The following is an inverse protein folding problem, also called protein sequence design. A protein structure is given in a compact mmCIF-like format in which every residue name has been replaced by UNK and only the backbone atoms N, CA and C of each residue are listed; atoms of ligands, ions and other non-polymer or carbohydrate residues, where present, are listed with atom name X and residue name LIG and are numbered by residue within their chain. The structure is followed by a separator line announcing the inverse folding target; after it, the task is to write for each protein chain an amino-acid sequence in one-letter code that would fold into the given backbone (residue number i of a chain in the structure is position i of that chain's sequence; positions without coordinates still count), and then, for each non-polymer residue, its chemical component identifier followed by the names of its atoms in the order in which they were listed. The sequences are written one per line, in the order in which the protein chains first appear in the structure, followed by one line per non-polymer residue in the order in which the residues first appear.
data_IF_747316986083
#
_entry.id   IF_747316986083
#
_cell.length_a   1.000
_cell.length_b   1.000
_cell.length_c   1.000
_cell.angle_alpha   90.00
_cell.angle_beta   90.00
_cell.angle_gamma   90.00
#
_symmetry.space_group_name_H-M   'P 1'
#
loop_
_entity.id
_entity.type
_entity.pdbx_description
1 polymer ?
#
# COMPACT_ATOMS: atom_id res chain seq x y z
N UNK A 1 -50.68 8.42 41.56
CA UNK A 1 -49.89 7.59 40.84
C UNK A 1 -49.78 6.34 41.00
N UNK A 2 -50.59 5.13 39.64
CA UNK A 2 -51.13 4.19 39.86
C UNK A 2 -49.43 2.77 40.77
N UNK A 3 -49.72 1.77 40.84
CA UNK A 3 -48.87 1.27 41.21
C UNK A 3 -48.45 0.01 40.06
N UNK A 4 -49.11 0.31 38.72
CA UNK A 4 -48.75 -0.10 37.46
C UNK A 4 -47.70 0.93 37.01
N UNK A 5 -47.56 2.18 37.05
CA UNK A 5 -46.71 2.71 36.55
C UNK A 5 -44.74 3.16 37.57
N UNK A 6 -44.97 2.55 38.58
CA UNK A 6 -43.84 2.43 39.47
C UNK A 6 -43.11 1.15 38.66
N UNK A 7 -43.79 0.02 38.43
CA UNK A 7 -43.46 -0.67 38.07
C UNK A 7 -42.31 -0.53 36.48
N UNK A 8 -43.10 -0.17 35.54
CA UNK A 8 -43.02 0.24 34.65
C UNK A 8 -41.74 1.03 34.46
N UNK A 9 -41.27 1.93 35.20
CA UNK A 9 -40.14 3.07 35.74
C UNK A 9 -39.48 2.89 36.42
N UNK A 10 -39.03 1.29 36.91
CA UNK A 10 -38.36 0.57 37.95
C UNK A 10 -37.50 -0.54 36.61
N UNK A 11 -39.02 -1.25 35.70
CA UNK A 11 -38.47 -1.63 34.45
C UNK A 11 -37.06 -1.16 33.47
N UNK A 12 -37.77 0.21 33.30
CA UNK A 12 -36.74 0.91 32.48
C UNK A 12 -35.37 1.38 32.69
N UNK A 13 -35.28 1.39 34.09
CA UNK A 13 -34.06 1.96 35.07
C UNK A 13 -33.27 0.84 34.86
N UNK A 14 -33.73 -0.65 35.30
CA UNK A 14 -33.42 -1.71 35.56
C UNK A 14 -32.69 -1.99 34.42
N UNK A 15 -33.33 -2.07 33.23
CA UNK A 15 -32.69 -2.54 31.76
C UNK A 15 -31.65 -1.42 31.43
N UNK A 16 -31.79 0.04 31.69
CA UNK A 16 -30.98 1.13 30.94
C UNK A 16 -29.83 0.43 32.25
N UNK A 17 -29.77 0.49 33.22
CA UNK A 17 -28.28 0.30 34.17
C UNK A 17 -27.94 -1.20 33.43
N UNK A 18 -28.38 -2.39 33.28
CA UNK A 18 -27.58 -3.11 32.81
C UNK A 18 -27.41 -3.21 31.14
N UNK A 19 -27.35 -2.64 30.36
CA UNK A 19 -27.61 -2.23 29.53
C UNK A 19 -26.11 -1.51 29.22
N UNK A 20 -26.19 -0.33 30.44
CA UNK A 20 -24.86 0.45 30.49
C UNK A 20 -24.02 -0.57 31.02
N UNK A 21 -23.77 -1.57 31.62
CA UNK A 21 -23.32 -2.32 32.83
C UNK A 21 -22.48 -3.32 31.58
N UNK A 22 -23.42 -3.89 30.88
CA UNK A 22 -23.16 -4.59 29.25
C UNK A 22 -22.29 -4.44 28.33
N UNK A 23 -22.69 -2.73 28.15
CA UNK A 23 -21.40 -2.47 27.05
C UNK A 23 -20.03 -1.95 27.84
N UNK A 24 -20.23 -1.45 28.91
CA UNK A 24 -18.68 -1.39 29.99
C UNK A 24 -17.86 -2.76 29.68
N UNK A 25 -18.84 -3.58 29.98
CA UNK A 25 -18.19 -5.14 30.28
C UNK A 25 -17.70 -5.58 28.84
N UNK A 26 -18.51 -5.54 27.91
CA UNK A 26 -17.45 -5.87 26.14
C UNK A 26 -17.04 -4.65 26.21
N UNK A 27 -16.99 -3.69 26.66
CA UNK A 27 -15.94 -2.57 25.78
C UNK A 27 -14.42 -2.78 26.40
N UNK A 28 -14.75 -3.21 27.64
CA UNK A 28 -13.29 -3.95 28.84
C UNK A 28 -12.86 -5.51 28.01
N UNK A 29 -14.19 -5.88 27.75
CA UNK A 29 -13.59 -7.29 27.11
C UNK A 29 -12.73 -7.62 25.84
N UNK A 30 -13.29 -6.28 25.27
CA UNK A 30 -12.81 -6.06 23.24
C UNK A 30 -11.92 -5.57 23.76
N UNK A 31 -11.26 -4.38 24.82
CA UNK A 31 -9.93 -4.22 25.04
C UNK A 31 -9.08 -4.97 25.42
N UNK A 32 -8.93 -5.83 26.47
CA UNK A 32 -8.25 -7.15 27.12
C UNK A 32 -8.01 -8.06 25.84
N UNK A 33 -8.91 -8.18 24.67
CA UNK A 33 -8.95 -9.03 24.08
C UNK A 33 -8.44 -7.96 22.80
N UNK A 34 -7.89 -7.53 22.48
CA UNK A 34 -7.35 -6.32 21.50
C UNK A 34 -5.63 -6.95 21.35
N UNK A 35 -5.18 -7.95 22.21
CA UNK A 35 -3.64 -8.44 21.65
C UNK A 35 -4.11 -9.58 20.29
N UNK A 36 -5.52 -10.32 20.78
CA UNK A 36 -5.84 -11.05 19.80
C UNK A 36 -6.82 -10.50 18.71
N UNK A 37 -7.33 -9.77 18.93
CA UNK A 37 -8.32 -8.66 18.40
C UNK A 37 -8.30 -8.47 16.76
N UNK A 38 -7.33 -7.56 17.04
CA UNK A 38 -6.01 -7.18 15.88
C UNK A 38 -5.79 -8.26 14.76
N UNK A 39 -5.00 -9.40 15.53
CA UNK A 39 -4.79 -10.26 14.24
C UNK A 39 -5.26 -10.76 13.86
N UNK A 40 -7.06 -11.34 14.57
CA UNK A 40 -7.73 -11.97 14.12
C UNK A 40 -8.77 -11.07 12.96
N UNK A 41 -8.68 -9.85 13.05
CA UNK A 41 -9.74 -8.71 12.14
C UNK A 41 -8.16 -8.54 10.81
N UNK A 42 -7.21 -8.76 10.99
CA UNK A 42 -6.42 -8.58 9.80
C UNK A 42 -6.33 -9.73 9.23
N UNK A 43 -6.63 -11.45 10.00
CA UNK A 43 -6.61 -12.57 9.01
C UNK A 43 -7.82 -12.42 8.13
N UNK A 44 -9.29 -11.97 8.98
CA UNK A 44 -10.23 -11.68 7.98
C UNK A 44 -10.27 -11.02 6.63
N UNK A 45 -9.36 -9.96 6.79
CA UNK A 45 -9.30 -8.89 5.83
C UNK A 45 -8.78 -9.51 4.70
N UNK A 46 -7.63 -9.99 4.99
CA UNK A 46 -6.46 -10.81 4.22
C UNK A 46 -6.98 -12.26 3.59
N UNK A 47 -8.03 -12.91 4.66
CA UNK A 47 -8.78 -14.09 4.05
C UNK A 47 -9.47 -13.64 3.07
N UNK A 48 -10.07 -12.75 3.05
CA UNK A 48 -10.83 -12.22 1.97
C UNK A 48 -10.62 -11.37 0.67
N UNK A 49 -9.29 -11.52 1.24
CA UNK A 49 -8.31 -10.86 0.00
C UNK A 49 -7.49 -11.84 -1.01
N UNK A 50 -7.05 -12.61 0.22
CA UNK A 50 -6.11 -14.10 -0.64
C UNK A 50 -7.82 -15.21 -1.03
N UNK A 51 -9.02 -14.91 -0.49
CA UNK A 51 -9.92 -16.12 -1.36
C UNK A 51 -9.65 -16.02 -3.18
N UNK A 52 -9.45 -15.37 -4.22
CA UNK A 52 -9.41 -15.21 -5.34
C UNK A 52 -8.16 -16.04 -5.80
N UNK A 53 -7.04 -15.87 -4.75
CA UNK A 53 -6.23 -16.67 -5.21
C UNK A 53 -5.79 -17.75 -4.73
N UNK A 54 -6.50 -18.36 -3.86
CA UNK A 54 -6.51 -19.72 -3.23
C UNK A 54 -7.91 -20.13 -4.26
N UNK A 55 -8.92 -19.66 -4.53
CA UNK A 55 -10.01 -20.33 -5.68
C UNK A 55 -9.49 -20.58 -6.63
N UNK A 56 -8.26 -19.89 -7.16
CA UNK A 56 -7.21 -19.98 -8.56
C UNK A 56 -6.24 -21.18 -8.48
N UNK A 57 -5.73 -21.39 -7.69
CA UNK A 57 -4.86 -22.20 -7.07
C UNK A 57 -5.59 -23.76 -6.97
N UNK A 58 -7.17 -23.60 -5.87
CA UNK A 58 -7.29 -25.01 -5.45
C UNK A 58 -8.58 -25.29 -7.25
N UNK A 59 -8.95 -24.58 -8.30
CA UNK A 59 -9.54 -24.89 -9.39
C UNK A 59 -8.19 -24.99 -10.28
N UNK A 60 -7.27 -24.64 -10.16
CA UNK A 60 -6.18 -24.90 -11.68
C UNK A 60 -5.18 -25.65 -11.36
N UNK A 61 -4.96 -25.83 -9.98
CA UNK A 61 -4.09 -26.83 -9.05
C UNK A 61 -4.37 -27.99 -8.39
N UNK A 62 -5.64 -28.21 -8.53
CA UNK A 62 -6.28 -29.34 -7.48
C UNK A 62 -5.55 -29.24 -6.14
N UNK A 63 -4.78 -27.99 -5.63
CA UNK A 63 -4.16 -28.20 -4.24
C UNK A 63 -4.63 -28.23 -3.22
N UNK A 64 -4.42 -29.31 -2.08
CA UNK A 64 -5.00 -29.56 -0.68
C UNK A 64 -5.52 -28.18 -0.19
N UNK A 65 -6.61 -27.64 0.46
CA UNK A 65 -6.79 -26.71 0.72
C UNK A 65 -5.85 -25.47 1.96
N UNK A 66 -4.78 -26.70 2.60
CA UNK A 66 -4.15 -26.03 3.77
C UNK A 66 -2.94 -25.27 2.93
N UNK A 67 -2.54 -26.45 1.95
CA UNK A 67 -0.93 -25.97 0.99
C UNK A 67 -1.54 -24.91 -0.15
N UNK A 68 -2.91 -24.30 -0.48
CA UNK A 68 -3.78 -23.21 -1.49
C UNK A 68 -3.15 -22.08 -0.50
N UNK A 69 -4.08 -22.09 0.69
CA UNK A 69 -3.95 -21.09 1.99
C UNK A 69 -2.66 -20.57 1.96
N UNK A 70 -1.51 -21.51 2.70
CA UNK A 70 0.21 -21.35 2.83
C UNK A 70 0.35 -20.50 1.45
N UNK A 71 0.52 -21.25 0.26
CA UNK A 71 0.72 -20.80 -1.09
C UNK A 71 0.41 -19.34 -1.41
N UNK A 72 -0.72 -19.00 -0.80
CA UNK A 72 -1.72 -17.52 -1.24
C UNK A 72 -0.78 -16.86 -0.53
N UNK A 73 -0.93 -17.07 0.83
CA UNK A 73 -0.25 -15.85 1.88
C UNK A 73 1.41 -15.73 1.76
N UNK A 74 1.64 -16.87 1.33
CA UNK A 74 3.29 -16.70 0.42
C UNK A 74 3.33 -15.67 -1.01
N UNK A 75 2.31 -16.21 -1.49
CA UNK A 75 2.66 -14.96 -3.01
C UNK A 75 1.92 -14.16 -2.37
N UNK A 76 1.13 -13.20 -1.45
CA UNK A 76 0.81 -12.12 -1.03
C UNK A 76 2.17 -11.30 -0.57
N UNK A 77 2.63 -12.13 0.58
CA UNK A 77 3.85 -11.80 1.34
C UNK A 77 4.86 -11.58 0.57
N UNK A 78 5.29 -12.68 -0.53
CA UNK A 78 6.54 -12.15 -1.26
C UNK A 78 6.16 -10.62 -2.08
N UNK A 79 5.16 -10.59 -3.25
CA UNK A 79 4.75 -9.64 -3.54
C UNK A 79 4.69 -8.53 -3.11
N UNK A 80 4.32 -8.39 -1.57
CA UNK A 80 4.76 -6.81 -0.78
C UNK A 80 6.05 -6.84 -0.79
N UNK A 81 6.89 -7.99 0.11
CA UNK A 81 8.12 -7.74 0.40
C UNK A 81 8.90 -7.76 -1.04
N UNK A 82 8.81 -8.48 -2.20
CA UNK A 82 9.31 -7.89 -3.36
C UNK A 82 9.30 -6.05 -3.84
N UNK A 83 8.09 -5.85 -3.54
CA UNK A 83 8.11 -4.09 -3.88
C UNK A 83 8.54 -3.20 -2.98
N UNK A 84 9.05 -4.10 -1.98
CA UNK A 84 9.37 -2.97 -0.84
C UNK A 84 10.69 -2.91 -0.86
N UNK A 85 11.72 -4.24 -1.39
CA UNK A 85 12.75 -4.55 -1.35
C UNK A 85 13.27 -3.77 -2.79
N UNK A 86 12.49 -3.87 -3.97
CA UNK A 86 12.41 -2.90 -4.91
C UNK A 86 12.79 -1.67 -4.64
N UNK A 87 12.26 -1.10 -4.07
CA UNK A 87 11.77 0.12 -3.90
C UNK A 87 13.11 1.00 -2.94
N UNK A 88 13.31 0.41 -1.31
CA UNK A 88 14.63 0.37 -0.85
C UNK A 88 15.83 0.00 -1.74
N UNK A 89 15.94 -0.70 -2.43
CA UNK A 89 17.41 -1.03 -3.04
C UNK A 89 17.35 0.31 -4.00
N UNK A 90 16.27 0.67 -5.12
CA UNK A 90 16.36 1.78 -5.61
C UNK A 90 16.56 3.04 -4.80
N UNK A 91 16.05 2.96 -3.39
CA UNK A 91 16.30 4.09 -2.70
C UNK A 91 17.58 4.78 -2.77
N UNK A 92 18.68 3.67 -1.76
CA UNK A 92 19.64 3.16 -1.65
C UNK A 92 20.89 3.45 -2.50
N UNK A 93 20.10 3.13 -3.73
CA UNK A 93 21.49 3.31 -4.92
C UNK A 93 20.54 4.93 -5.20
N UNK A 94 19.68 5.99 -5.57
CA UNK A 94 19.50 7.04 -5.02
C UNK A 94 20.70 7.98 -4.17
N UNK A 95 20.45 7.44 -2.74
CA UNK A 95 21.53 7.82 -1.80
C UNK A 95 23.37 7.72 -1.49
N UNK A 96 23.22 6.70 -2.70
CA UNK A 96 25.23 6.52 -2.90
C UNK A 96 25.22 6.65 -3.98
N UNK A 97 24.50 6.87 -5.26
CA UNK A 97 24.93 7.71 -6.55
C UNK A 97 24.27 9.24 -6.30
N UNK A 98 24.25 9.92 -5.62
CA UNK A 98 23.68 11.26 -5.11
C UNK A 98 24.48 12.28 -6.12
N UNK A 99 25.77 12.07 -5.96
CA UNK A 99 26.94 12.95 -6.64
C UNK A 99 26.39 13.13 -8.17
N UNK A 100 25.86 12.28 -8.39
CA UNK A 100 25.44 11.70 -10.23
C UNK A 100 24.14 12.49 -10.37
N UNK A 101 23.17 12.26 -9.44
CA UNK A 101 22.35 13.04 -9.78
C UNK A 101 22.55 14.79 -9.26
N UNK A 102 23.01 15.14 -8.59
CA UNK A 102 23.53 16.31 -8.61
C UNK A 102 23.64 16.84 -9.94
N UNK A 103 24.62 16.41 -10.34
CA UNK A 103 25.34 16.57 -11.74
C UNK A 103 24.13 16.32 -13.42
N UNK A 104 23.50 15.85 -13.34
CA UNK A 104 22.46 15.61 -14.24
C UNK A 104 21.43 16.84 -13.93
N UNK A 105 21.18 17.43 -12.56
CA UNK A 105 20.65 18.42 -12.20
C UNK A 105 21.01 19.90 -12.35
N UNK A 106 22.05 19.59 -12.06
CA UNK A 106 23.17 20.90 -12.58
C UNK A 106 23.18 20.97 -14.22
N UNK A 107 22.87 19.93 -15.04
CA UNK A 107 23.13 19.74 -16.36
C UNK A 107 21.85 20.26 -16.87
N UNK A 108 20.78 19.63 -16.26
CA UNK A 108 19.50 20.17 -16.44
C UNK A 108 18.90 21.56 -16.57
N UNK A 109 19.37 22.14 -15.68
CA UNK A 109 19.60 23.44 -14.67
C UNK A 109 20.07 24.56 -16.04
N UNK A 110 21.34 24.25 -16.43
CA UNK A 110 22.06 24.96 -17.02
C UNK A 110 21.36 25.10 -18.67
N UNK A 111 20.72 24.00 -18.92
CA UNK A 111 20.15 23.58 -19.90
C UNK A 111 18.71 24.69 -20.18
N UNK A 112 18.09 24.14 -19.10
CA UNK A 112 16.80 25.01 -19.20
C UNK A 112 17.57 26.95 -18.72
N UNK A 113 17.96 27.05 -17.99
CA UNK A 113 18.53 28.82 -18.12
C UNK A 113 18.76 29.21 -19.59
N UNK A 114 19.81 28.25 -20.14
CA UNK A 114 19.87 28.36 -21.75
C UNK A 114 18.40 28.43 -22.80
N UNK A 115 17.44 27.64 -22.33
CA UNK A 115 16.25 27.66 -23.02
C UNK A 115 15.72 29.10 -22.64
N UNK A 116 15.09 30.03 -21.30
CA UNK A 116 15.01 30.62 -21.01
C UNK A 116 15.81 32.25 -21.30
N UNK A 117 17.01 32.30 -21.84
CA UNK A 117 17.78 33.05 -22.08
C UNK A 117 17.58 33.01 -23.61
N UNK A 118 17.51 31.93 -24.33
CA UNK A 118 17.16 32.40 -25.79
C UNK A 118 15.56 33.16 -26.16
N UNK A 119 14.69 32.27 -24.85
CA UNK A 119 12.81 32.83 -24.69
C UNK A 119 13.78 34.80 -25.00
N UNK A 120 14.34 34.66 -23.39
CA UNK A 120 14.20 36.45 -23.12
C UNK A 120 15.00 37.31 -24.06
N UNK A 121 16.28 36.23 -24.90
CA UNK A 121 16.52 37.15 -25.97
C UNK A 121 16.18 37.85 -26.96
N UNK A 122 14.21 36.92 -27.32
CA UNK A 122 13.60 36.71 -28.16
C UNK A 122 12.53 37.89 -27.86
N UNK A 123 12.16 38.16 -26.36
CA UNK A 123 11.65 38.86 -25.86
C UNK A 123 12.31 40.61 -25.55
N UNK A 124 13.53 40.17 -25.44
CA UNK A 124 14.01 41.23 -25.14
C UNK A 124 14.25 42.00 -23.61
N UNK A 125 14.14 40.79 -22.50
CA UNK A 125 14.14 41.17 -21.09
C UNK A 125 15.95 40.79 -20.83
N UNK A 126 15.77 41.26 -19.30
CA UNK A 126 17.25 41.16 -19.65
C UNK A 126 17.78 39.80 -19.23
N UNK A 127 19.01 39.22 -19.58
CA UNK A 127 19.34 38.01 -19.83
C UNK A 127 20.06 37.33 -18.48
N UNK A 128 19.70 36.60 -17.99
CA UNK A 128 20.33 36.09 -16.53
C UNK A 128 21.48 35.86 -17.04
N UNK A 129 22.90 36.14 -16.30
CA UNK A 129 24.10 36.22 -16.13
C UNK A 129 24.37 34.52 -16.19
N UNK A 130 25.39 34.22 -17.51
CA UNK A 130 25.50 32.66 -17.35
C UNK A 130 26.56 32.39 -16.26
N UNK A 131 26.96 33.37 -15.58
CA UNK A 131 28.10 33.13 -14.56
C UNK A 131 26.97 33.30 -13.05
N UNK A 132 25.82 33.34 -13.00
CA UNK A 132 25.33 33.50 -11.92
C UNK A 132 25.00 31.40 -11.30
N UNK A 133 25.65 31.32 -10.12
CA UNK A 133 25.53 29.80 -9.96
C UNK A 133 24.11 29.85 -9.09
N UNK A 134 23.07 30.61 -9.54
CA UNK A 134 21.77 30.35 -9.18
C UNK A 134 20.97 29.21 -9.29
N UNK A 135 21.59 28.04 -10.13
CA UNK A 135 21.99 26.31 -10.43
C UNK A 135 22.45 25.92 -9.16
N UNK A 136 23.66 26.47 -8.67
CA UNK A 136 24.32 25.62 -6.80
C UNK A 136 23.63 26.70 -6.07
N UNK A 137 23.15 27.68 -5.80
CA UNK A 137 21.95 28.44 -4.79
C UNK A 137 21.35 27.37 -4.70
N UNK A 138 20.25 27.37 -5.75
CA UNK A 138 18.80 26.65 -5.68
C UNK A 138 19.20 25.05 -5.22
N UNK A 139 20.63 24.54 -5.68
CA UNK A 139 21.47 22.73 -5.52
C UNK A 139 21.33 23.13 -3.97
N UNK A 140 21.60 24.40 -3.44
CA UNK A 140 22.15 24.36 -1.91
C UNK A 140 20.69 24.63 -1.06
N UNK A 141 19.66 25.64 -1.23
CA UNK A 141 18.19 25.67 -0.53
C UNK A 141 17.78 24.20 -0.66
N UNK A 142 18.20 23.26 -1.60
CA UNK A 142 17.35 22.06 -1.66
C UNK A 142 18.64 21.36 -0.93
N UNK A 143 18.58 20.97 0.53
CA UNK A 143 19.36 20.19 1.00
C UNK A 143 19.28 18.89 0.76
N UNK A 144 19.98 18.58 -0.32
CA UNK A 144 19.75 16.95 -0.92
C UNK A 144 20.13 16.13 -0.06
N UNK A 145 21.52 16.26 0.96
CA UNK A 145 21.80 15.17 1.83
C UNK A 145 20.91 14.99 3.00
N UNK A 146 19.68 16.02 3.31
CA UNK A 146 18.59 16.07 4.45
C UNK A 146 17.55 15.48 3.79
N UNK A 147 17.41 15.40 2.22
CA UNK A 147 16.17 14.48 2.05
C UNK A 147 16.87 13.14 1.59
N UNK A 148 18.08 13.07 0.56
CA UNK A 148 18.58 11.86 0.94
C UNK A 148 18.77 10.59 2.24
N UNK A 149 18.93 11.48 3.65
CA UNK A 149 18.69 11.22 4.57
C UNK A 149 17.41 10.70 5.32
N UNK A 150 16.55 11.67 4.88
CA UNK A 150 14.80 11.17 5.30
C UNK A 150 14.19 9.52 4.59
N UNK A 151 14.57 9.69 2.93
CA UNK A 151 14.65 8.88 1.81
C UNK A 151 15.21 7.40 2.30
N UNK A 152 16.68 7.13 3.05
CA UNK A 152 17.06 6.64 3.91
C UNK A 152 16.27 5.87 4.73
N UNK A 153 16.46 6.65 5.64
CA UNK A 153 15.58 6.61 7.27
C UNK A 153 14.50 6.20 7.09
N UNK A 154 13.53 6.50 6.01
CA UNK A 154 12.26 6.10 5.47
C UNK A 154 12.19 4.38 4.73
N UNK A 155 13.34 4.32 4.08
CA UNK A 155 13.63 3.00 3.31
C UNK A 155 13.70 1.94 4.91
N UNK A 156 15.00 2.38 5.90
CA UNK A 156 15.19 1.35 6.86
C UNK A 156 13.88 1.23 7.75
N UNK A 157 12.99 2.42 7.72
CA UNK A 157 12.03 1.65 8.56
C UNK A 157 10.66 1.00 7.51
N UNK A 158 10.93 1.06 6.66
CA UNK A 158 9.67 -0.12 6.07
C UNK A 158 10.46 -1.31 5.87
N UNK A 159 11.70 -1.45 5.97
CA UNK A 159 12.95 -3.31 6.37
C UNK A 159 12.18 -3.90 7.42
N UNK A 160 12.38 -2.86 8.73
CA UNK A 160 11.96 -2.63 9.82
C UNK A 160 10.43 -2.92 9.69
N UNK A 161 9.44 -2.80 9.29
CA UNK A 161 8.34 -2.66 9.04
C UNK A 161 7.72 -4.47 8.56
N UNK A 162 8.48 -4.76 7.23
CA UNK A 162 7.97 -6.17 6.83
C UNK A 162 8.64 -6.78 8.32
N UNK A 163 9.93 -6.77 8.74
CA UNK A 163 10.06 -7.79 9.67
C UNK A 163 9.28 -7.94 11.03
N UNK A 164 8.95 -6.86 11.42
CA UNK A 164 7.72 -6.88 12.55
C UNK A 164 6.49 -7.04 12.19
N UNK A 165 6.16 -6.80 10.52
CA UNK A 165 4.63 -7.58 10.20
C UNK A 165 5.01 -9.27 10.17
N UNK A 166 6.18 -9.57 9.41
CA UNK A 166 6.31 -11.27 9.27
C UNK A 166 6.34 -11.87 11.11
N UNK A 167 6.58 -11.17 11.87
CA UNK A 167 6.79 -11.92 13.26
C UNK A 167 4.88 -11.74 13.59
N UNK A 168 4.29 -10.83 13.59
CA UNK A 168 2.58 -10.68 13.63
C UNK A 168 1.61 -11.80 12.43
N UNK A 169 2.64 -12.18 11.37
CA UNK A 169 2.09 -12.81 10.46
C UNK A 169 1.74 -14.07 11.20
N UNK A 170 2.55 -14.47 11.52
CA UNK A 170 2.09 -15.88 12.48
C UNK A 170 0.78 -16.43 13.06
N UNK A 171 0.55 -15.52 13.84
CA UNK A 171 -0.92 -15.32 14.15
C UNK A 171 -2.36 -15.08 13.13
N UNK A 172 -2.12 -13.99 12.37
CA UNK A 172 -2.61 -14.03 11.40
C UNK A 172 -3.21 -14.85 10.22
N UNK A 173 -1.73 -15.62 10.01
CA UNK A 173 -2.08 -17.05 8.87
C UNK A 173 -2.59 -17.79 9.63
N UNK A 174 -2.34 -18.15 10.57
CA UNK A 174 -3.07 -19.21 11.50
C UNK A 174 -4.49 -18.88 12.06
N UNK A 175 -5.37 -17.86 11.96
CA UNK A 175 -6.44 -17.35 11.66
C UNK A 175 -7.21 -17.57 10.46
N UNK A 176 -5.94 -17.00 9.66
CA UNK A 176 -6.63 -17.35 8.06
C UNK A 176 -6.70 -18.60 7.84
N UNK A 177 -5.99 -19.48 8.24
CA UNK A 177 -5.91 -21.07 8.33
C UNK A 177 -7.22 -21.34 8.83
N UNK A 178 -7.46 -21.11 9.93
CA UNK A 178 -8.80 -21.65 10.51
C UNK A 178 -9.93 -21.11 9.85
N UNK A 179 -10.20 -19.75 9.40
CA UNK A 179 -11.03 -19.49 8.80
C UNK A 179 -11.56 -19.55 7.41
N UNK A 180 -10.39 -20.11 6.76
CA UNK A 180 -10.63 -20.46 5.32
C UNK A 180 -10.74 -22.17 5.37
N UNK A 181 -10.41 -22.91 6.92
CA UNK A 181 -10.49 -24.29 6.42
C UNK A 181 -11.88 -24.50 6.85
N UNK A 182 -12.55 -23.78 7.94
CA UNK A 182 -14.07 -23.39 7.86
C UNK A 182 -15.18 -23.46 7.22
N UNK A 183 -14.51 -22.74 5.92
CA UNK A 183 -15.20 -22.27 4.53
C UNK A 183 -16.07 -23.81 3.80
N UNK A 184 -16.21 -23.46 2.95
CA UNK A 184 -16.91 -24.78 1.94
C UNK A 184 -16.67 -23.89 0.16
N UNK A 185 -15.79 -24.37 -0.29
CA UNK A 185 -15.29 -23.70 -1.09
C UNK A 185 -16.04 -23.26 -2.54
N UNK A 186 -17.04 -24.58 -2.23
CA UNK A 186 -17.74 -25.20 -4.22
C UNK A 186 -19.48 -24.65 -3.77
N UNK A 187 -19.79 -24.08 -2.43
CA UNK A 187 -21.19 -23.64 -2.83
C UNK A 187 -21.28 -22.46 -3.42
N UNK A 188 -21.36 -22.66 -4.77
CA UNK A 188 -21.45 -21.70 -5.61
C UNK A 188 -22.91 -20.68 -4.76
N UNK A 189 -22.16 -19.73 -4.43
CA UNK A 189 -23.52 -18.52 -3.81
C UNK A 189 -24.58 -18.13 -5.04
N UNK A 190 -25.58 -19.12 -5.33
CA UNK A 190 -26.46 -18.60 -6.48
C UNK A 190 -26.87 -17.51 -5.79
N UNK A 191 -27.57 -16.58 -6.89
CA UNK A 191 -27.98 -15.35 -6.49
C UNK A 191 -26.93 -14.16 -6.92
N UNK A 192 -27.62 -12.86 -5.95
CA UNK A 192 -26.95 -11.76 -6.02
C UNK A 192 -25.74 -11.71 -5.76
N UNK A 193 -25.18 -12.23 -4.82
CA UNK A 193 -23.78 -12.51 -4.08
C UNK A 193 -22.40 -12.96 -4.97
N UNK A 194 -23.46 -13.95 -5.97
CA UNK A 194 -22.61 -15.01 -6.51
C UNK A 194 -21.85 -13.45 -7.71
N UNK A 195 -23.15 -12.87 -8.63
CA UNK A 195 -22.84 -11.79 -9.74
C UNK A 195 -21.99 -10.94 -9.26
N UNK A 196 -21.98 -10.20 -7.63
CA UNK A 196 -21.32 -9.29 -7.10
C UNK A 196 -19.73 -9.69 -7.08
N UNK A 197 -19.56 -10.93 -6.55
CA UNK A 197 -18.22 -12.03 -6.69
C UNK A 197 -17.40 -11.91 -7.92
N UNK A 198 -18.11 -11.95 -8.81
CA UNK A 198 -17.97 -12.40 -10.35
C UNK A 198 -17.27 -10.68 -11.09
N UNK A 199 -18.28 -10.00 -10.75
CA UNK A 199 -17.73 -7.97 -11.11
C UNK A 199 -16.69 -7.95 -10.48
N UNK A 200 -16.71 -7.92 -9.04
CA UNK A 200 -15.51 -7.39 -8.44
C UNK A 200 -14.34 -8.16 -8.93
N UNK A 201 -14.10 -9.16 -9.13
CA UNK A 201 -13.18 -10.15 -9.53
C UNK A 201 -12.65 -9.82 -11.06
N UNK A 202 -13.47 -9.61 -11.95
CA UNK A 202 -12.91 -9.58 -13.32
C UNK A 202 -12.77 -7.61 -13.52
N UNK A 203 -13.19 -6.89 -12.30
CA UNK A 203 -13.06 -5.43 -12.33
C UNK A 203 -11.89 -5.25 -11.68
N UNK A 204 -11.33 -5.93 -10.81
CA UNK A 204 -9.89 -6.01 -10.31
C UNK A 204 -9.02 -6.50 -10.47
N UNK A 205 -9.45 -7.64 -11.56
CA UNK A 205 -8.25 -8.13 -12.47
C UNK A 205 -8.41 -7.30 -13.93
N UNK A 206 -9.12 -6.30 -14.36
CA UNK A 206 -8.82 -5.46 -15.73
C UNK A 206 -8.04 -4.67 -15.00
N UNK A 207 -7.90 -3.72 -13.49
CA UNK A 207 -7.22 -2.79 -12.84
C UNK A 207 -6.43 -3.33 -12.94
N UNK A 208 -5.92 -4.37 -12.26
CA UNK A 208 -4.30 -4.78 -12.04
C UNK A 208 -3.58 -5.33 -13.51
N UNK A 209 -3.88 -5.42 -14.26
CA UNK A 209 -3.70 -5.90 -15.83
C UNK A 209 -3.34 -4.25 -16.17
N UNK A 210 -4.53 -3.38 -16.35
CA UNK A 210 -4.19 -2.20 -17.19
C UNK A 210 -2.95 -1.10 -16.29
N UNK A 211 -3.15 -1.47 -14.72
CA UNK A 211 -1.93 -0.48 -14.50
C UNK A 211 -0.55 -1.40 -14.34
N UNK A 212 -0.57 -2.65 -14.52
CA UNK A 212 0.40 -3.83 -14.63
C UNK A 212 1.03 -2.74 -16.49
N UNK A 213 0.47 -2.66 -17.24
CA UNK A 213 0.82 -2.14 -18.60
C UNK A 213 1.25 -0.92 -18.68
N UNK A 214 0.55 0.31 -17.81
CA UNK A 214 0.73 1.43 -18.15
C UNK A 214 2.42 1.61 -16.94
N UNK A 215 2.87 0.79 -15.97
CA UNK A 215 3.99 0.90 -14.98
C UNK A 215 4.93 0.15 -15.94
N UNK A 216 4.36 -0.63 -16.98
CA UNK A 216 5.50 -1.17 -17.30
C UNK A 216 5.72 -0.52 -18.56
N UNK A 217 5.08 0.09 -19.13
CA UNK A 217 5.54 1.34 -20.31
C UNK A 217 6.32 2.41 -20.04
N UNK A 218 5.55 2.77 -18.70
CA UNK A 218 6.25 3.78 -18.00
C UNK A 218 7.91 3.20 -17.98
N UNK A 219 8.30 2.60 -17.32
CA UNK A 219 9.43 1.40 -17.13
C UNK A 219 10.42 2.24 -18.17
N UNK A 220 9.71 0.88 -19.28
CA UNK A 220 10.67 0.57 -20.56
C UNK A 220 11.04 2.23 -21.21
N UNK A 221 10.02 3.03 -21.31
CA UNK A 221 10.40 4.16 -21.76
C UNK A 221 11.42 5.17 -21.13
N UNK A 222 11.30 5.35 -20.02
CA UNK A 222 12.59 6.08 -19.22
C UNK A 222 13.31 5.04 -19.10
N UNK A 223 13.55 4.02 -19.29
CA UNK A 223 14.89 2.72 -19.49
C UNK A 223 15.60 3.18 -20.75
N UNK A 224 14.67 3.06 -21.62
CA UNK A 224 15.25 3.66 -22.75
C UNK A 224 15.76 5.40 -23.20
N UNK A 225 15.00 6.13 -21.94
CA UNK A 225 15.98 7.46 -21.77
C UNK A 225 16.65 7.32 -21.07
N UNK A 226 17.14 6.12 -20.27
CA UNK A 226 18.43 6.36 -19.47
C UNK A 226 18.33 7.16 -18.11
N UNK A 227 17.26 7.05 -17.95
CA UNK A 227 16.99 7.41 -16.47
C UNK A 227 17.29 6.37 -15.68
N UNK A 228 18.21 7.11 -14.41
CA UNK A 228 18.84 6.77 -13.41
C UNK A 228 17.07 6.52 -12.29
N UNK A 229 17.10 5.41 -12.09
CA UNK A 229 15.14 4.93 -11.56
C UNK A 229 13.92 4.92 -12.27
N UNK A 230 14.60 4.55 -13.38
CA UNK A 230 13.38 4.30 -14.80
C UNK A 230 12.46 3.04 -13.81
N UNK A 231 12.57 2.27 -12.82
CA UNK A 231 12.00 0.96 -12.38
C UNK A 231 11.26 1.42 -11.44
N UNK A 232 11.63 2.43 -10.51
CA UNK A 232 10.78 3.01 -9.22
C UNK A 232 9.27 3.93 -10.17
N UNK A 233 10.48 4.69 -11.44
CA UNK A 233 8.98 5.91 -11.65
C UNK A 233 7.87 4.57 -12.23
N UNK A 234 8.08 3.28 -12.96
CA UNK A 234 7.47 2.64 -13.86
C UNK A 234 6.59 1.76 -12.44
N UNK A 235 6.94 1.62 -11.18
CA UNK A 235 6.29 0.94 -9.89
C UNK A 235 5.54 1.96 -9.47
N UNK A 236 5.93 3.19 -9.47
CA UNK A 236 4.91 4.31 -8.91
C UNK A 236 3.97 4.61 -10.00
N UNK A 237 4.27 4.25 -11.30
CA UNK A 237 2.79 4.58 -11.90
C UNK A 237 2.08 2.60 -12.32
N UNK A 238 2.59 2.22 -11.62
CA UNK A 238 1.61 0.91 -11.72
C UNK A 238 0.41 1.14 -10.05
N UNK A 239 1.28 1.57 -8.94
CA UNK A 239 0.47 1.89 -7.87
C UNK A 239 -0.61 2.91 -7.93
N UNK A 240 0.06 3.91 -8.69
CA UNK A 240 -0.85 5.04 -8.49
C UNK A 240 -2.16 5.04 -9.24
N UNK A 241 -1.69 4.34 -10.46
CA UNK A 241 -3.18 3.74 -11.43
C UNK A 241 -3.88 3.10 -10.45
N UNK A 242 -3.57 2.66 -9.78
CA UNK A 242 -4.72 2.02 -8.47
C UNK A 242 -5.81 2.82 -7.96
N UNK A 243 -5.66 4.37 -8.05
CA UNK A 243 -5.84 5.59 -7.54
C UNK A 243 -7.11 5.80 -8.17
N UNK A 244 -8.33 5.67 -8.11
CA UNK A 244 -9.32 6.05 -9.19
C UNK A 244 -9.43 7.04 -9.74
N UNK A 245 -8.90 7.78 -10.47
CA UNK A 245 -9.66 9.28 -10.65
C UNK A 245 -11.01 9.25 -10.97
#
# INVERSE_FOLDING_TARGET
MSSIELSREQGLLVTGSLVMLAAVAASFALWWASSVAIPFVMALLIAYLVLPIVDALQLRLRAPRVLAIFAAFLTLTASIGLLVVLIATSVSDLAQHGETYQNSLRILGHDLIGFANTLAALVGLPLIPPNLDTAEVFIQSINVDSLLATIGIGASNVIGGVSSFAANATLVLLFAVIMIAGRRPLETRAGLWGEVDAAVRRYLGLKVAASAVTGFLTWLVLLFLGVPLSLVFGLLAFLLNFIPT
#
